data_IF_905011664938
#
_entry.id   IF_905011664938
#
_cell.length_a   1.000
_cell.length_b   1.000
_cell.length_c   1.000
_cell.angle_alpha   90.00
_cell.angle_beta   90.00
_cell.angle_gamma   90.00
#
_symmetry.space_group_name_H-M   'P 1'
#
loop_
_entity.id
_entity.type
_entity.pdbx_description
1 polymer ?
#
# COMPACT_ATOMS: atom_id res chain seq x y z
N UNK A 1 0.88 60.62 15.48
CA UNK A 1 0.27 61.53 16.30
C UNK A 1 -0.70 62.30 14.74
N UNK A 2 -2.27 62.38 14.69
CA UNK A 2 -3.15 62.08 15.67
C UNK A 2 -3.94 60.43 14.95
N UNK A 3 -4.53 59.28 16.22
CA UNK A 3 -5.43 59.56 16.97
C UNK A 3 -6.67 59.93 16.83
N UNK A 4 -7.79 58.95 16.81
CA UNK A 4 -9.50 58.90 16.88
C UNK A 4 -10.03 57.23 17.28
N UNK A 5 -9.78 56.97 18.56
CA UNK A 5 -10.73 56.58 19.45
C UNK A 5 -12.02 56.51 19.28
N UNK A 6 -12.21 54.74 19.30
CA UNK A 6 -13.75 54.94 19.37
C UNK A 6 -14.05 53.91 20.66
N UNK A 7 -15.36 54.41 21.02
CA UNK A 7 -16.46 54.32 22.23
C UNK A 7 -16.13 53.14 22.81
N UNK A 8 -15.97 53.15 24.46
CA UNK A 8 -16.49 52.33 25.02
C UNK A 8 -17.85 51.86 25.24
N UNK A 9 -18.47 50.64 25.14
CA UNK A 9 -19.27 50.72 26.49
C UNK A 9 -19.84 49.25 27.21
N UNK A 10 -19.34 48.67 27.74
CA UNK A 10 -19.61 47.64 28.96
C UNK A 10 -21.08 47.42 30.00
N UNK A 11 -21.38 46.49 29.27
CA UNK A 11 -22.49 46.15 29.71
C UNK A 11 -22.00 45.01 30.93
N UNK A 12 -22.28 45.87 32.17
CA UNK A 12 -22.06 43.98 33.77
C UNK A 12 -23.42 44.37 33.95
N UNK A 13 -24.13 42.95 33.90
CA UNK A 13 -25.46 42.25 34.50
C UNK A 13 -24.74 41.18 35.57
N UNK A 14 -25.36 41.83 36.51
CA UNK A 14 -25.31 41.89 38.12
C UNK A 14 -25.76 39.81 38.90
N UNK A 15 -24.67 39.94 39.51
CA UNK A 15 -24.83 38.60 40.56
C UNK A 15 -25.95 39.20 41.05
N UNK A 16 -26.75 37.83 41.42
CA UNK A 16 -28.03 37.98 42.50
C UNK A 16 -27.73 36.37 43.24
N UNK A 17 -26.43 36.85 44.61
CA UNK A 17 -27.05 35.66 45.41
C UNK A 17 -28.19 35.56 46.37
N UNK A 18 -28.74 34.53 46.44
CA UNK A 18 -29.76 34.23 47.56
C UNK A 18 -28.97 33.06 48.54
N UNK A 19 -28.97 33.73 49.84
CA UNK A 19 -28.27 32.64 50.49
C UNK A 19 -29.61 32.15 51.14
N UNK A 20 -29.24 30.69 51.67
CA UNK A 20 -30.10 29.42 52.19
C UNK A 20 -30.98 29.61 53.11
N UNK A 21 -31.73 28.57 53.44
CA UNK A 21 -32.71 27.47 54.81
C UNK A 21 -32.72 26.74 53.94
N UNK A 22 -32.24 25.31 55.08
CA UNK A 22 -32.32 23.93 54.85
C UNK A 22 -33.95 23.25 54.87
N UNK A 23 -34.16 22.23 53.78
CA UNK A 23 -34.90 21.46 54.04
C UNK A 23 -35.01 19.86 53.33
N UNK A 24 -34.84 18.65 54.30
CA UNK A 24 -34.49 17.25 53.89
C UNK A 24 -35.83 17.21 53.01
N UNK A 25 -35.12 16.03 52.07
CA UNK A 25 -36.60 14.68 51.91
C UNK A 25 -36.91 15.32 50.64
N UNK A 26 -36.69 14.14 49.32
CA UNK A 26 -36.62 12.89 49.57
C UNK A 26 -35.62 12.36 48.29
N UNK A 27 -34.48 12.07 48.49
CA UNK A 27 -33.51 11.32 47.73
C UNK A 27 -34.65 9.67 47.26
N UNK A 28 -35.32 9.68 46.40
CA UNK A 28 -35.68 8.79 45.76
C UNK A 28 -34.65 7.78 44.74
N UNK A 29 -33.82 7.03 45.60
CA UNK A 29 -32.58 6.23 45.22
C UNK A 29 -33.48 4.76 44.88
N UNK A 30 -33.67 5.34 43.20
CA UNK A 30 -34.00 4.40 42.28
C UNK A 30 -32.49 3.56 42.11
N UNK A 31 -32.68 2.47 42.80
CA UNK A 31 -31.93 1.40 42.50
C UNK A 31 -31.94 0.84 41.31
N UNK A 32 -31.43 1.19 39.77
CA UNK A 32 -31.25 0.41 39.11
C UNK A 32 -30.14 -0.62 38.86
N UNK A 33 -30.27 -1.80 39.78
CA UNK A 33 -29.84 -3.32 39.92
C UNK A 33 -29.41 -3.22 38.26
N UNK A 34 -27.91 -2.81 38.04
CA UNK A 34 -27.57 -2.85 36.87
C UNK A 34 -27.53 -4.52 36.63
N UNK A 35 -27.91 -5.17 35.56
CA UNK A 35 -28.07 -6.45 35.14
C UNK A 35 -26.45 -6.89 35.14
N UNK A 36 -26.35 -8.16 36.01
CA UNK A 36 -24.95 -8.19 35.94
C UNK A 36 -24.40 -8.84 34.69
N UNK A 37 -24.33 -8.55 33.63
CA UNK A 37 -23.66 -9.28 32.32
C UNK A 37 -23.55 -9.76 32.05
N UNK A 38 -22.77 -10.97 32.50
CA UNK A 38 -21.08 -11.72 32.14
C UNK A 38 -21.18 -11.74 30.66
N UNK A 39 -20.02 -11.32 30.57
CA UNK A 39 -19.72 -11.49 28.99
C UNK A 39 -19.44 -12.39 28.12
N UNK A 40 -20.35 -13.44 27.68
CA UNK A 40 -19.56 -14.44 27.35
C UNK A 40 -19.15 -14.80 26.13
N UNK A 41 -17.90 -13.79 25.74
CA UNK A 41 -16.91 -13.57 24.68
C UNK A 41 -16.52 -14.51 24.31
N UNK A 42 -16.55 -15.48 23.01
CA UNK A 42 -15.71 -16.86 23.08
C UNK A 42 -14.23 -15.97 23.36
N UNK A 43 -13.54 -17.21 23.49
CA UNK A 43 -11.79 -16.92 23.71
C UNK A 43 -11.15 -16.41 22.20
N UNK A 44 -10.20 -15.12 22.19
CA UNK A 44 -9.95 -14.48 21.59
C UNK A 44 -9.02 -15.95 20.46
N UNK A 45 -9.67 -15.77 19.34
CA UNK A 45 -8.56 -16.97 18.68
C UNK A 45 -7.07 -16.36 18.91
N UNK A 46 -6.28 -18.00 18.79
CA UNK A 46 -4.92 -17.34 19.15
C UNK A 46 -3.95 -17.51 17.46
N UNK A 47 -3.93 -15.90 17.15
CA UNK A 47 -3.39 -16.63 15.35
C UNK A 47 -1.97 -16.22 15.81
N UNK A 48 -1.57 -17.23 14.89
CA UNK A 48 0.42 -17.95 15.00
C UNK A 48 0.82 -16.35 14.61
N UNK A 49 1.92 -16.05 14.96
CA UNK A 49 2.81 -15.19 14.47
C UNK A 49 2.94 -15.45 12.74
N UNK A 50 3.09 -13.94 12.37
CA UNK A 50 3.60 -14.58 11.07
C UNK A 50 5.10 -15.00 10.76
N UNK A 51 5.62 -15.79 9.77
CA UNK A 51 7.47 -16.49 10.21
C UNK A 51 8.24 -15.34 9.68
N UNK A 52 7.44 -14.19 9.21
CA UNK A 52 8.41 -13.65 8.05
C UNK A 52 8.46 -11.96 8.82
N UNK A 53 10.08 -11.69 9.22
CA UNK A 53 10.35 -10.29 9.97
C UNK A 53 9.94 -9.27 9.13
N UNK A 54 10.00 -8.17 9.69
CA UNK A 54 9.93 -6.68 9.53
C UNK A 54 10.66 -6.22 7.79
N UNK A 55 12.03 -6.30 8.30
CA UNK A 55 12.80 -6.32 7.40
C UNK A 55 14.07 -7.24 7.15
N UNK A 56 14.97 -7.26 6.69
CA UNK A 56 16.07 -8.14 6.21
C UNK A 56 17.09 -7.16 6.67
N UNK A 57 18.07 -8.61 6.95
CA UNK A 57 19.52 -7.47 7.42
C UNK A 57 20.02 -6.43 6.47
N UNK A 58 19.82 -6.53 5.09
CA UNK A 58 20.11 -5.64 4.13
C UNK A 58 19.17 -4.46 3.98
N UNK A 59 18.25 -4.13 4.96
CA UNK A 59 17.71 -3.06 5.14
C UNK A 59 15.93 -3.37 4.06
N UNK A 60 16.00 -4.02 3.48
CA UNK A 60 14.53 -4.54 2.53
C UNK A 60 13.66 -4.92 3.54
N UNK A 61 12.29 -4.72 2.73
CA UNK A 61 11.09 -4.24 3.52
C UNK A 61 11.09 -6.39 3.15
N UNK A 62 10.36 -7.59 3.62
CA UNK A 62 9.41 -8.34 3.60
C UNK A 62 7.65 -7.84 2.89
N UNK A 63 7.33 -8.25 1.93
CA UNK A 63 5.65 -8.05 2.06
C UNK A 63 4.89 -8.31 3.49
N UNK A 64 4.82 -9.15 4.22
CA UNK A 64 4.86 -8.82 5.14
C UNK A 64 4.75 -7.68 6.41
N UNK A 65 6.10 -7.22 6.57
CA UNK A 65 6.66 -6.14 7.02
C UNK A 65 6.04 -5.03 6.50
N UNK A 66 6.14 -4.83 4.99
CA UNK A 66 5.34 -3.64 4.38
C UNK A 66 4.32 -3.37 4.78
N UNK A 67 3.73 -4.68 4.67
CA UNK A 67 2.11 -4.20 5.44
C UNK A 67 1.77 -4.19 6.81
N UNK A 68 2.69 -4.46 8.07
CA UNK A 68 2.47 -4.46 8.89
C UNK A 68 3.14 -3.12 9.74
N UNK A 69 3.79 -2.77 8.52
CA UNK A 69 4.64 -0.94 8.91
C UNK A 69 3.55 0.17 8.17
N UNK A 70 2.45 -0.75 7.05
CA UNK A 70 1.77 0.53 6.72
C UNK A 70 1.53 2.03 6.90
N UNK A 71 1.02 2.61 8.56
CA UNK A 71 1.37 3.54 8.83
C UNK A 71 2.51 4.70 8.68
N UNK A 72 3.57 3.19 8.13
CA UNK A 72 4.85 4.72 8.04
C UNK A 72 5.53 4.07 6.21
N UNK A 73 5.03 3.02 5.98
CA UNK A 73 5.77 2.86 4.63
C UNK A 73 4.70 3.12 3.37
N UNK A 74 3.17 3.41 3.83
CA UNK A 74 2.50 4.31 2.23
C UNK A 74 2.75 5.45 2.20
N UNK A 75 2.45 5.50 0.64
CA UNK A 75 2.83 7.11 -0.24
C UNK A 75 4.66 6.84 -0.44
N UNK A 76 5.19 6.20 0.41
CA UNK A 76 6.43 6.19 0.30
C UNK A 76 7.29 5.64 -0.31
N UNK A 77 8.70 5.77 -1.05
CA UNK A 77 9.57 4.61 -2.09
C UNK A 77 9.87 3.62 -0.89
N UNK A 78 10.29 2.63 -1.28
CA UNK A 78 10.53 1.51 -0.49
C UNK A 78 11.42 0.28 -1.46
N UNK A 79 11.57 -0.21 -0.64
CA UNK A 79 12.89 -1.70 -1.46
C UNK A 79 12.42 -2.94 -0.53
N UNK A 80 11.40 -3.80 -1.20
CA UNK A 80 11.06 -5.14 -1.13
C UNK A 80 11.87 -6.50 -1.74
N UNK A 81 11.71 -7.14 -1.08
CA UNK A 81 12.51 -8.21 -1.22
C UNK A 81 11.63 -9.13 -0.85
N UNK A 82 11.45 -9.58 -2.26
CA UNK A 82 9.95 -11.12 -2.63
C UNK A 82 10.57 -11.65 -3.65
N UNK A 83 9.18 -12.73 -3.86
CA UNK A 83 9.87 -13.78 -4.76
C UNK A 83 7.91 -13.31 -5.92
N UNK A 84 8.23 -13.34 -7.04
CA UNK A 84 6.82 -13.50 -7.92
C UNK A 84 6.28 -14.53 -7.60
N UNK A 85 5.65 -14.87 -7.45
CA UNK A 85 4.58 -15.77 -6.68
C UNK A 85 3.76 -16.06 -8.03
N UNK A 86 3.03 -14.96 -9.07
CA UNK A 86 2.05 -15.24 -9.88
C UNK A 86 2.12 -13.90 -11.28
N UNK A 87 2.01 -14.28 -11.89
CA UNK A 87 2.17 -12.93 -13.16
C UNK A 87 0.62 -12.92 -14.07
N UNK A 88 -0.25 -11.69 -14.27
CA UNK A 88 -1.45 -11.50 -15.14
C UNK A 88 -0.71 -11.80 -16.29
N UNK A 89 -1.52 -12.74 -16.82
CA UNK A 89 -1.60 -12.98 -18.27
C UNK A 89 -3.38 -12.94 -18.66
N UNK A 90 -3.70 -12.12 -20.18
CA UNK A 90 -4.63 -11.30 -19.99
C UNK A 90 -5.48 -13.13 -20.71
N UNK A 91 -6.71 -12.98 -20.59
CA UNK A 91 -7.54 -14.23 -21.35
C UNK A 91 -7.40 -14.46 -22.41
N UNK A 92 -7.13 -15.51 -23.39
CA UNK A 92 -7.14 -16.03 -24.63
C UNK A 92 -9.02 -15.24 -25.40
N UNK A 93 -8.72 -15.06 -26.33
CA UNK A 93 -9.95 -14.40 -26.72
C UNK A 93 -10.63 -15.05 -28.25
N UNK A 94 -11.18 -15.77 -27.58
CA UNK A 94 -11.99 -16.54 -28.94
C UNK A 94 -12.53 -15.47 -30.31
N UNK A 95 -12.15 -17.22 -31.30
CA UNK A 95 -12.53 -15.90 -32.56
C UNK A 95 -14.04 -15.86 -32.72
N UNK A 96 -14.34 -13.98 -33.41
CA UNK A 96 -15.21 -13.75 -33.38
C UNK A 96 -16.46 -13.04 -32.61
N UNK A 97 -15.51 -13.15 -31.33
CA UNK A 97 -16.24 -12.37 -30.29
C UNK A 97 -15.62 -11.23 -29.72
N UNK A 98 -16.26 -10.21 -29.55
CA UNK A 98 -15.44 -9.16 -28.61
C UNK A 98 -14.82 -8.98 -27.34
N UNK A 99 -13.88 -9.17 -27.08
CA UNK A 99 -13.49 -9.64 -25.78
C UNK A 99 -13.56 -8.13 -24.52
N UNK A 100 -13.28 -8.50 -23.21
CA UNK A 100 -13.17 -7.69 -22.57
C UNK A 100 -12.13 -6.76 -22.97
N UNK A 101 -11.81 -5.69 -22.41
CA UNK A 101 -10.34 -5.24 -22.53
C UNK A 101 -9.15 -5.63 -21.48
N UNK A 102 -8.18 -6.20 -21.75
CA UNK A 102 -6.91 -6.71 -21.04
C UNK A 102 -7.00 -5.58 -19.71
N UNK A 103 -6.78 -6.29 -18.91
CA UNK A 103 -6.23 -5.67 -17.70
C UNK A 103 -5.12 -4.58 -17.81
N UNK A 104 -4.12 -4.26 -16.98
CA UNK A 104 -3.23 -3.28 -16.93
C UNK A 104 -2.38 -4.79 -16.52
N UNK A 105 -1.21 -4.53 -16.97
CA UNK A 105 0.03 -5.57 -16.29
C UNK A 105 0.28 -5.07 -15.30
N UNK A 106 0.05 -6.73 -14.35
CA UNK A 106 0.54 -6.39 -12.64
C UNK A 106 1.24 -8.03 -12.64
N UNK A 107 1.56 -8.57 -11.44
CA UNK A 107 2.18 -9.10 -11.09
C UNK A 107 1.94 -9.15 -9.27
N UNK A 108 2.10 -10.41 -8.43
CA UNK A 108 1.59 -10.55 -7.41
C UNK A 108 3.23 -11.04 -7.15
N UNK A 109 3.73 -10.35 -5.76
CA UNK A 109 4.90 -10.57 -4.81
C UNK A 109 4.12 -11.10 -3.73
N UNK A 110 5.22 -12.46 -3.30
CA UNK A 110 4.75 -13.09 -1.88
C UNK A 110 6.24 -13.24 -1.07
N UNK A 111 6.17 -13.52 0.17
CA UNK A 111 7.75 -13.49 1.02
C UNK A 111 8.47 -14.87 0.43
N UNK A 112 7.16 -16.13 0.08
CA UNK A 112 7.62 -17.21 -0.57
C UNK A 112 6.80 -17.62 -1.18
N UNK A 113 7.48 -18.36 -2.84
CA UNK A 113 7.30 -19.23 -3.85
C UNK A 113 5.97 -19.35 -4.02
N UNK A 114 5.27 -20.10 -3.03
CA UNK A 114 4.15 -21.23 -2.29
C UNK A 114 3.30 -19.74 -2.02
N UNK A 115 3.32 -19.05 -2.00
CA UNK A 115 1.96 -18.12 -1.59
C UNK A 115 1.12 -17.89 -2.28
N UNK A 116 -0.03 -18.90 -1.48
CA UNK A 116 -1.40 -18.62 -2.21
C UNK A 116 -2.45 -17.21 -1.82
N UNK A 117 -2.13 -17.08 -0.43
CA UNK A 117 -3.55 -16.20 -0.14
C UNK A 117 -2.65 -14.87 -0.51
N UNK A 118 -4.26 -14.38 -1.27
CA UNK A 118 -4.35 -13.26 -1.99
C UNK A 118 -3.58 -11.75 -1.02
N UNK A 119 -4.34 -12.07 0.11
CA UNK A 119 -3.95 -11.13 1.15
C UNK A 119 -2.51 -11.06 2.17
N UNK A 120 -1.88 -12.12 1.28
CA UNK A 120 -0.41 -12.12 1.77
C UNK A 120 0.44 -11.52 0.35
N UNK A 121 -0.30 -11.43 -0.67
CA UNK A 121 0.47 -11.57 -1.80
C UNK A 121 0.60 -9.37 -2.10
N UNK A 122 1.71 -8.93 -2.41
CA UNK A 122 1.66 -7.74 -2.81
C UNK A 122 1.64 -7.57 -3.94
N UNK A 123 0.82 -6.77 -4.83
CA UNK A 123 0.63 -6.32 -6.28
C UNK A 123 1.74 -5.71 -6.62
N UNK A 124 2.47 -5.55 -7.74
CA UNK A 124 3.22 -4.73 -8.24
C UNK A 124 2.80 -4.08 -10.00
N UNK A 125 2.62 -3.04 -10.00
CA UNK A 125 2.26 -2.55 -11.24
C UNK A 125 2.80 -1.19 -11.83
N UNK A 126 2.88 -0.99 -13.11
CA UNK A 126 3.49 0.50 -13.40
C UNK A 126 4.29 0.02 -14.28
N UNK A 127 5.12 -1.58 -14.65
CA UNK A 127 6.31 -2.21 -15.01
C UNK A 127 6.04 -1.97 -16.64
N UNK A 128 4.75 -1.87 -17.30
CA UNK A 128 4.50 -1.48 -18.55
C UNK A 128 2.93 -1.07 -18.68
N UNK A 129 2.40 -0.15 -20.14
CA UNK A 129 1.28 0.60 -19.69
C UNK A 129 0.16 -0.80 -20.37
N UNK A 130 0.61 -1.87 -21.06
CA UNK A 130 -0.40 -2.85 -21.89
C UNK A 130 -0.01 -3.95 -22.06
N UNK A 131 -0.33 -5.00 -22.61
CA UNK A 131 0.73 -6.25 -22.70
C UNK A 131 1.42 -6.10 -23.89
N UNK A 132 0.96 -5.57 -25.37
CA UNK A 132 1.57 -5.41 -26.31
C UNK A 132 2.99 -4.87 -26.10
N UNK A 133 3.23 -3.94 -25.32
CA UNK A 133 4.84 -3.50 -24.71
C UNK A 133 5.57 -4.23 -24.22
N UNK A 134 4.77 -5.49 -23.51
CA UNK A 134 5.70 -6.18 -23.11
C UNK A 134 6.11 -7.42 -23.82
N UNK A 135 5.19 -8.01 -24.83
CA UNK A 135 5.43 -9.04 -25.89
C UNK A 135 6.63 -8.54 -27.21
N UNK A 136 6.10 -7.05 -27.43
CA UNK A 136 7.51 -6.22 -28.27
C UNK A 136 8.63 -5.92 -27.36
N UNK A 137 9.08 -5.90 -26.57
CA UNK A 137 9.94 -5.54 -25.66
C UNK A 137 10.91 -6.92 -25.79
N UNK A 138 9.99 -7.89 -25.48
CA UNK A 138 9.94 -9.40 -25.45
C UNK A 138 10.73 -10.17 -26.46
N UNK A 139 9.88 -9.28 -27.89
CA UNK A 139 10.66 -9.80 -28.99
C UNK A 139 11.85 -9.06 -29.43
N UNK A 140 12.09 -7.82 -28.90
CA UNK A 140 13.38 -7.11 -29.38
C UNK A 140 14.55 -8.00 -28.94
N UNK A 141 14.16 -7.79 -27.62
CA UNK A 141 15.44 -8.56 -26.58
C UNK A 141 15.48 -10.10 -27.46
N UNK A 142 14.67 -10.75 -27.56
CA UNK A 142 15.18 -11.87 -28.59
C UNK A 142 15.70 -11.87 -29.69
N UNK A 143 15.37 -10.81 -30.30
CA UNK A 143 16.19 -10.14 -31.42
C UNK A 143 17.54 -9.87 -31.39
N UNK A 144 18.28 -9.52 -29.98
CA UNK A 144 19.20 -8.97 -29.64
C UNK A 144 19.06 -7.40 -29.57
N UNK A 145 17.82 -6.87 -29.32
CA UNK A 145 17.97 -5.71 -29.18
C UNK A 145 17.61 -5.16 -27.79
N UNK A 146 17.98 -4.47 -27.36
CA UNK A 146 17.68 -3.57 -25.58
C UNK A 146 16.51 -2.44 -26.06
N UNK A 147 15.32 -3.33 -24.98
CA UNK A 147 14.46 -2.66 -24.61
C UNK A 147 14.70 -1.13 -24.58
N UNK A 148 14.19 -0.42 -25.59
CA UNK A 148 13.96 0.92 -25.26
C UNK A 148 13.39 1.40 -23.97
N UNK A 149 13.68 2.27 -23.31
CA UNK A 149 12.93 3.11 -22.13
C UNK A 149 11.58 3.75 -23.06
N UNK A 150 10.10 3.64 -22.75
CA UNK A 150 9.20 4.39 -23.13
C UNK A 150 9.37 5.80 -23.41
N UNK A 151 9.16 6.42 -24.74
CA UNK A 151 9.32 7.80 -24.82
C UNK A 151 8.80 8.70 -24.02
N UNK A 152 8.88 9.72 -23.49
CA UNK A 152 8.41 10.65 -22.73
C UNK A 152 8.27 10.77 -20.82
N UNK A 153 9.09 9.57 -20.31
CA UNK A 153 8.08 9.59 -19.08
C UNK A 153 9.35 9.32 -18.09
N UNK A 154 10.58 9.41 -18.64
CA UNK A 154 11.90 9.02 -17.67
C UNK A 154 11.99 7.48 -17.06
N UNK A 155 10.99 6.63 -17.13
CA UNK A 155 10.29 5.62 -17.07
C UNK A 155 11.46 4.49 -17.00
N UNK A 156 11.92 3.88 -16.59
CA UNK A 156 13.15 2.08 -16.70
C UNK A 156 12.73 1.96 -17.90
N UNK A 157 12.98 1.26 -18.92
CA UNK A 157 12.89 0.22 -20.15
C UNK A 157 12.30 -1.00 -19.25
N UNK A 158 11.19 -2.19 -20.13
CA UNK A 158 10.01 -2.50 -19.86
C UNK A 158 10.87 -3.51 -19.40
N UNK A 159 10.69 -4.40 -17.96
CA UNK A 159 11.56 -5.67 -17.97
C UNK A 159 10.66 -7.09 -18.74
N UNK A 160 11.49 -7.83 -18.93
CA UNK A 160 11.81 -9.11 -19.78
C UNK A 160 11.50 -10.34 -18.74
N UNK A 161 12.57 -9.73 -17.55
CA UNK A 161 12.78 -10.89 -16.86
C UNK A 161 11.94 -11.60 -15.84
N UNK A 162 10.91 -10.83 -15.51
CA UNK A 162 9.81 -10.89 -14.19
C UNK A 162 8.77 -12.09 -15.20
N UNK A 163 9.80 -13.23 -14.33
CA UNK A 163 9.16 -14.84 -14.13
C UNK A 163 8.89 -14.74 -13.29
N UNK A 164 7.57 -15.95 -12.96
CA UNK A 164 6.72 -16.28 -11.97
C UNK A 164 8.14 -17.42 -11.29
N UNK A 165 8.42 -17.48 -9.84
CA UNK A 165 9.42 -18.43 -9.14
C UNK A 165 10.79 -17.13 -9.05
N UNK A 166 10.87 -16.13 -9.56
CA UNK A 166 12.41 -15.67 -9.22
C UNK A 166 11.71 -14.55 -8.43
N UNK A 167 13.16 -14.70 -7.45
CA UNK A 167 13.50 -13.73 -5.98
C UNK A 167 13.97 -12.40 -6.60
N UNK A 168 13.97 -11.57 -5.95
CA UNK A 168 14.71 -10.37 -6.18
C UNK A 168 14.29 -8.87 -5.10
N UNK A 169 15.21 -8.03 -5.27
CA UNK A 169 14.61 -6.85 -4.81
C UNK A 169 13.86 -5.78 -5.49
N UNK A 170 12.65 -5.69 -5.45
CA UNK A 170 11.56 -5.03 -6.32
C UNK A 170 11.78 -3.27 -5.28
N UNK A 171 11.88 -1.84 -6.19
CA UNK A 171 11.78 -0.81 -5.78
C UNK A 171 10.62 -0.11 -6.49
N UNK A 172 10.11 0.50 -5.55
CA UNK A 172 8.75 1.15 -5.94
C UNK A 172 8.52 2.03 -4.97
N UNK A 173 7.64 2.98 -5.66
CA UNK A 173 6.41 3.45 -4.60
C UNK A 173 5.38 2.78 -4.29
N UNK A 174 5.43 2.79 -3.13
CA UNK A 174 4.34 1.79 -1.93
C UNK A 174 2.94 2.82 -1.87
N UNK A 175 1.94 2.35 -2.98
CA UNK A 175 0.37 3.80 -2.42
C UNK A 175 -0.38 2.62 -2.78
N UNK A 176 -1.76 3.59 -2.82
CA UNK A 176 -3.25 2.52 -3.03
C UNK A 176 -3.16 3.11 -3.88
N UNK A 177 -2.89 3.68 -4.83
CA UNK A 177 -3.24 3.84 -6.24
C UNK A 177 -1.75 4.30 -6.99
N UNK A 178 -1.56 3.78 -8.14
CA UNK A 178 -0.76 3.68 -9.10
C UNK A 178 -0.86 4.94 -9.66
N UNK A 179 0.37 5.55 -10.15
CA UNK A 179 0.23 6.74 -11.57
C UNK A 179 -0.42 6.20 -12.67
N UNK A 180 -0.38 5.18 -12.94
CA UNK A 180 -1.42 4.46 -13.97
C UNK A 180 -2.63 4.15 -13.59
N UNK A 181 -3.15 4.18 -12.54
CA UNK A 181 -5.09 4.56 -12.09
C UNK A 181 -4.78 3.05 -11.43
N UNK A 182 -4.53 2.30 -11.33
CA UNK A 182 -4.53 0.47 -10.57
C UNK A 182 -4.53 0.96 -8.88
N UNK A 183 -5.75 0.75 -8.71
CA UNK A 183 -6.45 0.71 -7.43
C UNK A 183 -6.31 -0.67 -6.38
N UNK A 184 -5.86 -0.54 -5.71
CA UNK A 184 -5.47 -1.59 -4.34
C UNK A 184 -5.85 -1.09 -2.83
N UNK A 185 -6.68 -1.62 -2.31
CA UNK A 185 -6.90 -1.08 -0.68
C UNK A 185 -5.67 -1.32 -0.19
N UNK A 186 -5.12 -2.69 0.22
CA UNK A 186 -4.16 -2.59 0.75
C UNK A 186 -2.70 -2.46 0.62
N UNK A 187 -2.88 -1.54 -0.39
CA UNK A 187 -1.25 -0.81 -1.06
C UNK A 187 -0.82 -1.84 -1.97
N UNK A 188 -0.19 -1.26 -3.23
CA UNK A 188 0.22 -1.50 -4.22
C UNK A 188 1.82 -0.98 -4.50
N UNK A 189 2.57 -1.92 -5.33
CA UNK A 189 4.46 -1.12 -5.56
C UNK A 189 3.79 -0.61 -7.08
N UNK A 190 4.18 0.60 -6.95
CA UNK A 190 4.05 0.91 -7.91
C UNK A 190 5.85 1.25 -8.67
N UNK A 191 5.95 0.27 -9.56
CA UNK A 191 7.62 -0.21 -10.02
C UNK A 191 8.38 1.11 -10.32
N UNK A 192 9.65 1.03 -10.09
CA UNK A 192 10.48 1.82 -10.56
C UNK A 192 11.84 1.22 -11.41
N UNK A 193 11.95 -0.14 -10.22
CA UNK A 193 13.41 -0.74 -10.60
C UNK A 193 13.41 -2.19 -9.81
N UNK A 194 14.33 -2.96 -10.47
CA UNK A 194 14.35 -3.89 -9.58
C UNK A 194 15.73 -5.19 -10.03
N UNK A 195 16.25 -5.62 -8.70
CA UNK A 195 17.22 -6.71 -8.86
C UNK A 195 16.78 -8.17 -8.45
N UNK A 196 16.90 -8.92 -9.60
CA UNK A 196 16.86 -10.39 -9.04
C UNK A 196 17.92 -11.01 -8.80
N UNK A 197 17.96 -12.03 -7.71
CA UNK A 197 19.02 -12.64 -7.20
C UNK A 197 19.87 -13.52 -8.38
N UNK A 198 20.78 -13.92 -8.23
CA UNK A 198 21.83 -14.75 -9.52
C UNK A 198 21.79 -13.94 -11.26
N UNK A 199 21.27 -12.63 -10.48
CA UNK A 199 21.59 -11.73 -11.77
C UNK A 199 22.86 -10.71 -11.55
N UNK A 200 23.83 -10.71 -12.03
CA UNK A 200 25.09 -10.24 -12.20
C UNK A 200 24.62 -8.33 -11.65
N UNK A 201 25.43 -7.57 -11.11
CA UNK A 201 25.11 -6.39 -10.92
C UNK A 201 25.58 -5.68 -12.19
N UNK A 202 24.87 -4.93 -12.84
CA UNK A 202 25.26 -4.46 -14.04
C UNK A 202 26.24 -3.69 -13.32
N UNK A 203 27.33 -3.07 -14.12
CA UNK A 203 28.39 -2.08 -13.41
C UNK A 203 28.03 -0.68 -14.30
N UNK A 204 27.84 0.37 -13.38
CA UNK A 204 27.20 1.49 -13.82
C UNK A 204 27.87 2.15 -15.12
N UNK A 205 27.82 2.46 -15.86
CA UNK A 205 28.25 2.83 -17.36
C UNK A 205 29.04 4.16 -16.52
N UNK A 206 30.24 3.87 -17.01
CA UNK A 206 31.48 4.43 -16.66
C UNK A 206 31.22 5.69 -17.91
N UNK A 207 30.85 6.62 -17.65
CA UNK A 207 30.38 7.98 -18.40
C UNK A 207 31.43 8.22 -18.80
N UNK A 208 32.29 8.10 -19.96
CA UNK A 208 33.84 8.68 -20.87
C UNK A 208 33.34 9.98 -21.47
#
# INVERSE_FOLDING_TARGET
MPAKRFFVAAIAVAVVALSGAPGCGDDTDTSVEEPTIRPNLPAVPNVPPSPYPITYPDGTYTVYGLRKRLEHTMDTDVRVTATIVDVYVPPECPEGRTCPPAKMPHLWLGDSADEQDANRRLTLVGYAANQKEIDDAREDAAHGRTPEPPEGEGLPPIPIDLDRGRRGIFEGRFARISGAGFLESEGLLDYRNHRLEGTPEAEPTKNR
#
